data_IF_340398743990
#
_entry.id   IF_340398743990
#
_cell.length_a   1.000
_cell.length_b   1.000
_cell.length_c   1.000
_cell.angle_alpha   90.00
_cell.angle_beta   90.00
_cell.angle_gamma   90.00
#
_symmetry.space_group_name_H-M   'P 1'
#
loop_
_entity.id
_entity.type
_entity.pdbx_description
1 polymer ?
#
# COMPACT_ATOMS: atom_id res chain seq x y z
N UNK A 1 7.21 -31.60 -53.12
CA UNK A 1 7.18 -32.80 -51.88
C UNK A 1 6.67 -33.22 -51.34
N UNK A 2 5.17 -33.96 -50.97
CA UNK A 2 5.02 -34.03 -49.73
C UNK A 2 5.66 -35.40 -49.53
N UNK A 3 5.35 -35.66 -47.83
CA UNK A 3 5.19 -37.10 -47.85
C UNK A 3 3.96 -36.82 -46.20
N UNK A 4 2.97 -37.78 -46.25
CA UNK A 4 2.19 -38.46 -45.52
C UNK A 4 2.50 -39.77 -45.07
N UNK A 5 2.02 -39.40 -43.60
CA UNK A 5 2.28 -40.91 -43.02
C UNK A 5 1.42 -40.57 -41.78
N UNK A 6 0.21 -40.71 -41.58
CA UNK A 6 -0.72 -42.01 -40.93
C UNK A 6 -0.72 -42.12 -39.68
N UNK A 7 -1.95 -42.04 -39.62
CA UNK A 7 -2.17 -42.59 -37.65
C UNK A 7 -2.31 -43.88 -37.30
N UNK A 8 -2.31 -44.61 -36.14
CA UNK A 8 -3.02 -45.42 -35.48
C UNK A 8 -1.87 -46.06 -34.52
N UNK A 9 -2.34 -46.45 -33.12
CA UNK A 9 -3.72 -46.58 -32.39
C UNK A 9 -3.43 -46.68 -30.83
N UNK A 10 -4.91 -46.25 -30.13
CA UNK A 10 -5.13 -47.53 -29.33
C UNK A 10 -4.06 -47.87 -27.82
N UNK A 11 -4.49 -47.14 -26.50
CA UNK A 11 -5.46 -47.65 -25.14
C UNK A 11 -4.16 -48.55 -24.21
N UNK A 12 -4.32 -48.18 -23.31
CA UNK A 12 -4.28 -49.10 -22.04
C UNK A 12 -4.31 -48.01 -20.94
N UNK A 13 -5.04 -48.73 -20.18
CA UNK A 13 -6.17 -48.33 -18.15
C UNK A 13 -4.76 -48.41 -17.66
N UNK A 14 -4.90 -47.94 -16.44
CA UNK A 14 -4.21 -47.95 -15.61
C UNK A 14 -4.63 -47.25 -13.96
N UNK A 15 -5.38 -47.99 -13.54
CA UNK A 15 -5.41 -47.43 -12.33
C UNK A 15 -5.00 -48.11 -11.07
N UNK A 16 -4.18 -47.21 -10.55
CA UNK A 16 -3.50 -47.44 -9.26
C UNK A 16 -4.10 -46.32 -7.80
N UNK A 17 -5.25 -46.84 -7.11
CA UNK A 17 -5.31 -46.39 -5.65
C UNK A 17 -4.05 -47.07 -4.98
N UNK A 18 -4.07 -46.17 -3.72
CA UNK A 18 -3.66 -46.50 -2.11
C UNK A 18 -3.77 -44.97 -1.76
N UNK A 19 -4.29 -44.67 -0.82
CA UNK A 19 -3.89 -43.44 0.46
C UNK A 19 -2.91 -44.19 1.58
N UNK A 20 -1.97 -43.35 2.41
CA UNK A 20 -1.08 -43.63 3.58
C UNK A 20 -1.74 -43.19 4.00
N UNK A 21 -2.69 -44.26 5.20
CA UNK A 21 -2.57 -44.00 6.20
C UNK A 21 -1.75 -43.53 7.32
N UNK A 22 -1.40 -42.51 8.23
CA UNK A 22 -1.13 -42.59 9.60
C UNK A 22 -1.61 -42.31 10.46
N UNK A 23 -2.02 -43.40 11.27
CA UNK A 23 -2.97 -43.83 12.30
C UNK A 23 -2.13 -42.81 13.29
N UNK A 24 -2.71 -41.41 13.85
CA UNK A 24 -2.59 -41.19 15.45
C UNK A 24 -3.66 -41.22 16.36
N UNK A 25 -3.19 -41.57 16.99
CA UNK A 25 -4.20 -42.26 17.89
C UNK A 25 -4.19 -41.16 19.46
N UNK A 26 -4.93 -40.05 19.28
CA UNK A 26 -5.00 -39.30 20.67
C UNK A 26 -5.78 -38.65 21.54
N UNK A 27 -6.61 -39.74 22.17
CA UNK A 27 -8.10 -39.28 22.83
C UNK A 27 -7.08 -38.91 24.13
N UNK A 28 -8.04 -37.46 24.52
CA UNK A 28 -7.60 -37.05 25.62
C UNK A 28 -7.67 -35.39 25.57
N UNK A 29 -8.59 -34.62 25.92
CA UNK A 29 -9.19 -34.46 27.02
C UNK A 29 -8.42 -33.41 27.61
N UNK A 30 -9.57 -32.32 27.33
CA UNK A 30 -9.19 -30.89 28.07
C UNK A 30 -9.52 -29.44 26.97
N UNK A 31 -10.28 -29.40 26.18
CA UNK A 31 -10.61 -28.13 25.19
C UNK A 31 -10.93 -27.29 25.84
N UNK A 32 -9.89 -26.36 27.03
CA UNK A 32 -10.38 -25.00 27.15
C UNK A 32 -8.78 -24.91 27.50
N UNK A 33 -8.09 -24.07 26.43
CA UNK A 33 -7.12 -23.13 26.37
C UNK A 33 -6.97 -22.72 24.95
N UNK A 34 -7.68 -21.15 24.55
CA UNK A 34 -6.73 -20.05 23.93
C UNK A 34 -5.76 -20.39 22.77
N UNK A 35 -6.32 -20.61 21.66
CA UNK A 35 -6.02 -19.26 20.27
C UNK A 35 -6.39 -19.69 19.18
N UNK A 36 -7.66 -18.95 18.57
CA UNK A 36 -7.66 -19.12 17.40
C UNK A 36 -7.15 -18.16 17.08
N UNK A 37 -5.88 -18.47 16.27
CA UNK A 37 -4.74 -17.84 15.80
C UNK A 37 -5.48 -17.03 14.55
N UNK A 38 -6.28 -15.77 14.79
CA UNK A 38 -6.48 -14.49 13.53
C UNK A 38 -6.08 -14.75 12.16
N UNK A 39 -6.03 -15.88 11.20
CA UNK A 39 -5.47 -15.74 9.95
C UNK A 39 -5.67 -14.79 8.95
N UNK A 40 -6.68 -13.23 9.48
CA UNK A 40 -6.83 -11.94 8.58
C UNK A 40 -6.53 -11.06 8.83
N UNK A 41 -5.14 -11.03 10.23
CA UNK A 41 -5.06 -9.71 10.73
C UNK A 41 -3.38 -9.57 9.92
N UNK A 42 -2.39 -10.66 10.21
CA UNK A 42 -1.09 -10.90 9.49
C UNK A 42 -1.22 -9.89 8.05
N UNK A 43 -2.41 -9.95 6.61
CA UNK A 43 -2.34 -9.47 5.50
C UNK A 43 -2.28 -7.99 5.79
N UNK A 44 -3.65 -7.81 6.60
CA UNK A 44 -4.05 -6.14 6.99
C UNK A 44 -2.87 -5.35 7.67
N UNK A 45 -1.65 -6.02 8.72
CA UNK A 45 -0.60 -5.13 8.83
C UNK A 45 0.30 -5.10 7.83
N UNK A 46 0.49 -6.15 7.01
CA UNK A 46 1.44 -5.89 6.14
C UNK A 46 0.95 -4.77 4.93
N UNK A 47 -0.05 -4.71 4.77
CA UNK A 47 -0.47 -3.98 4.09
C UNK A 47 -0.77 -2.34 4.44
N UNK A 48 -0.37 -2.15 5.72
CA UNK A 48 -0.08 -1.05 6.56
C UNK A 48 1.18 -0.78 6.07
N UNK A 49 1.31 -1.29 6.30
CA UNK A 49 3.48 -0.81 6.99
C UNK A 49 4.06 -1.14 5.50
N UNK A 50 3.97 -1.92 4.51
CA UNK A 50 4.29 -1.59 2.58
C UNK A 50 3.65 -0.27 2.04
N UNK A 51 2.25 0.14 2.76
CA UNK A 51 1.95 1.48 2.30
C UNK A 51 2.69 2.64 2.91
N UNK A 52 2.40 2.60 3.97
CA UNK A 52 3.57 3.55 5.12
C UNK A 52 4.94 3.58 4.49
N UNK A 53 5.73 2.44 4.30
CA UNK A 53 7.13 2.52 3.80
C UNK A 53 7.38 3.65 2.03
N UNK A 54 5.80 2.58 1.33
CA UNK A 54 6.08 3.63 -0.15
C UNK A 54 5.41 4.56 0.14
N UNK A 55 5.10 5.21 1.03
CA UNK A 55 4.52 6.64 0.64
C UNK A 55 5.09 7.34 0.99
N UNK A 56 6.26 6.98 2.49
CA UNK A 56 6.96 7.79 3.16
C UNK A 56 8.62 7.93 2.28
N UNK A 57 8.62 6.85 1.53
CA UNK A 57 9.60 7.25 0.12
C UNK A 57 9.21 7.97 -0.69
N UNK A 58 8.07 8.29 -0.44
CA UNK A 58 8.00 9.22 -1.97
C UNK A 58 7.83 10.97 -1.27
N UNK A 59 7.27 11.28 -0.38
CA UNK A 59 7.85 12.10 0.58
C UNK A 59 8.56 12.50 0.90
N UNK A 60 10.00 11.67 1.04
CA UNK A 60 11.48 11.82 1.21
C UNK A 60 11.91 12.17 -0.61
N UNK A 61 11.56 11.32 -1.37
CA UNK A 61 12.00 12.55 -2.91
C UNK A 61 11.00 13.40 -3.18
N UNK A 62 10.34 13.91 -2.58
CA UNK A 62 9.38 15.36 -2.69
C UNK A 62 10.47 16.37 -2.35
N UNK A 63 10.84 16.19 -0.89
CA UNK A 63 11.79 16.44 0.27
C UNK A 63 13.13 17.09 -0.56
N UNK A 64 13.74 15.65 -0.88
CA UNK A 64 15.08 15.51 -1.49
C UNK A 64 15.28 16.57 -3.10
N UNK A 65 14.07 16.35 -3.56
CA UNK A 65 13.85 16.78 -5.50
C UNK A 65 14.48 15.79 -6.16
N UNK A 66 14.38 14.61 -5.61
CA UNK A 66 14.67 13.12 -6.37
C UNK A 66 13.28 12.80 -7.25
N UNK A 67 13.57 13.24 -8.68
CA UNK A 67 12.23 13.16 -9.47
C UNK A 67 12.17 11.52 -9.83
N UNK A 68 13.28 10.77 -10.08
CA UNK A 68 13.62 9.57 -10.64
C UNK A 68 13.45 9.17 -9.01
N UNK A 69 13.45 8.84 -7.64
CA UNK A 69 13.21 8.15 -6.76
C UNK A 69 11.78 8.45 -6.28
N UNK A 70 10.90 9.62 -6.75
CA UNK A 70 9.70 9.77 -6.77
C UNK A 70 8.74 8.84 -7.27
N UNK A 71 9.20 9.16 -9.29
CA UNK A 71 8.04 8.20 -9.91
C UNK A 71 8.48 6.96 -9.38
N UNK A 72 10.04 6.36 -9.28
CA UNK A 72 9.93 4.76 -8.46
C UNK A 72 8.41 4.19 -7.29
N UNK A 73 7.76 5.20 -7.09
CA UNK A 73 7.11 4.44 -5.63
C UNK A 73 5.55 4.67 -6.36
N UNK A 74 6.01 5.15 -7.65
CA UNK A 74 4.08 5.34 -8.25
C UNK A 74 4.15 4.06 -9.49
N UNK A 75 2.50 3.69 -9.64
CA UNK A 75 2.37 2.81 -10.42
C UNK A 75 2.64 2.90 -11.85
N UNK A 76 2.98 1.80 -12.40
CA UNK A 76 3.55 2.40 -14.30
C UNK A 76 2.53 3.44 -14.66
N UNK A 77 1.06 2.98 -14.96
CA UNK A 77 0.18 4.16 -15.28
C UNK A 77 0.03 5.58 -15.14
N UNK A 78 0.63 6.19 -13.65
CA UNK A 78 0.83 6.95 -13.44
C UNK A 78 2.43 7.98 -13.95
N UNK A 79 2.94 7.14 -14.10
CA UNK A 79 4.34 7.67 -14.85
C UNK A 79 4.32 8.73 -15.82
N UNK A 80 3.71 8.58 -16.83
CA UNK A 80 3.34 9.89 -18.08
C UNK A 80 2.80 10.57 -17.44
N UNK A 81 1.90 10.80 -16.51
CA UNK A 81 0.88 11.60 -15.77
C UNK A 81 2.03 12.76 -14.74
N UNK A 82 2.72 11.86 -14.10
CA UNK A 82 3.89 12.55 -13.12
C UNK A 82 4.72 12.95 -13.87
N UNK A 83 5.79 12.63 -15.18
CA UNK A 83 6.76 13.52 -16.20
C UNK A 83 6.16 14.65 -16.82
N UNK A 84 4.42 14.81 -17.20
CA UNK A 84 3.91 15.56 -17.37
C UNK A 84 3.79 16.87 -16.04
N UNK A 85 3.36 16.32 -14.83
CA UNK A 85 2.87 17.68 -14.13
C UNK A 85 3.99 17.70 -12.91
N UNK A 86 4.74 16.71 -12.28
CA UNK A 86 5.43 16.97 -11.41
C UNK A 86 6.68 17.50 -11.55
N UNK A 87 7.44 17.46 -12.84
CA UNK A 87 8.34 18.30 -13.27
C UNK A 87 7.86 19.54 -14.12
N UNK A 88 6.83 19.76 -14.12
CA UNK A 88 6.41 21.26 -14.90
C UNK A 88 6.85 22.15 -13.69
N UNK A 89 6.57 23.93 -14.74
CA UNK A 89 6.85 24.87 -14.10
C UNK A 89 6.34 24.94 -12.64
N UNK A 90 4.91 24.15 -11.98
CA UNK A 90 3.84 24.14 -10.86
C UNK A 90 4.10 22.77 -10.33
N UNK A 91 5.12 21.74 -10.73
CA UNK A 91 5.10 20.58 -10.35
C UNK A 91 5.51 20.56 -9.18
N UNK A 92 5.20 19.22 -8.14
CA UNK A 92 5.76 19.19 -6.79
C UNK A 92 7.13 19.09 -6.58
N UNK A 93 7.78 18.80 -7.74
CA UNK A 93 9.00 18.69 -8.13
C UNK A 93 9.86 19.57 -8.36
N UNK A 94 9.27 20.85 -8.50
CA UNK A 94 10.23 22.08 -9.13
C UNK A 94 10.85 22.61 -8.17
N UNK A 95 11.41 23.31 -8.72
CA UNK A 95 12.75 24.00 -7.79
C UNK A 95 12.36 25.35 -6.60
N UNK A 96 11.24 25.92 -7.21
CA UNK A 96 10.55 26.94 -6.02
C UNK A 96 9.64 26.41 -5.55
N UNK A 97 9.10 25.44 -4.98
CA UNK A 97 8.79 24.49 -4.23
C UNK A 97 9.28 24.02 -3.06
N UNK A 98 9.18 24.15 -1.39
CA UNK A 98 10.02 23.58 -0.83
C UNK A 98 9.21 22.76 -0.09
N UNK A 99 9.78 21.27 0.38
CA UNK A 99 8.67 21.00 1.47
C UNK A 99 9.57 20.69 2.71
N UNK A 100 9.50 21.44 3.76
CA UNK A 100 10.30 21.86 4.75
C UNK A 100 9.55 20.49 5.88
N UNK A 101 8.50 20.34 5.49
CA UNK A 101 7.91 19.00 6.06
C UNK A 101 7.14 18.23 6.30
N UNK A 102 6.84 16.32 6.05
CA UNK A 102 5.92 15.95 5.25
C UNK A 102 5.42 14.94 6.58
N UNK A 103 3.79 14.53 6.71
CA UNK A 103 3.89 13.70 7.54
C UNK A 103 2.90 12.56 7.09
N UNK A 104 2.84 11.48 7.64
CA UNK A 104 2.09 10.40 7.70
C UNK A 104 0.64 10.55 9.00
N UNK A 105 -0.48 10.62 8.82
CA UNK A 105 -1.58 10.89 9.98
C UNK A 105 -1.92 10.02 10.12
N UNK A 106 -2.70 9.04 9.31
CA UNK A 106 -3.38 8.18 8.90
C UNK A 106 -3.50 7.23 8.30
N UNK A 107 -3.69 5.35 8.48
CA UNK A 107 -3.81 4.93 7.39
C UNK A 107 -4.86 4.09 7.76
N UNK A 108 -5.55 3.71 6.08
CA UNK A 108 -6.72 2.60 6.95
C UNK A 108 -6.96 1.71 5.47
N UNK A 109 -7.27 0.67 5.76
CA UNK A 109 -8.13 -0.14 4.30
C UNK A 109 -8.93 1.20 3.56
N UNK A 110 -9.18 1.58 2.18
CA UNK A 110 -10.29 1.71 1.52
C UNK A 110 -10.39 0.56 0.28
N UNK A 111 -11.34 1.27 -0.32
CA UNK A 111 -12.23 0.23 -1.38
C UNK A 111 -11.14 -0.03 -2.62
N UNK A 112 -9.96 0.81 -2.46
CA UNK A 112 -9.27 0.49 -3.89
C UNK A 112 -7.74 0.12 -3.29
N UNK A 113 -7.67 0.03 -2.22
CA UNK A 113 -6.12 -0.41 -1.67
C UNK A 113 -6.01 0.43 -0.26
N UNK A 114 -5.16 0.90 0.24
CA UNK A 114 -5.11 1.32 1.53
C UNK A 114 -4.57 2.97 0.98
N UNK A 115 -5.67 3.31 2.08
CA UNK A 115 -5.53 5.36 2.07
C UNK A 115 -4.51 5.44 3.04
N UNK A 116 -3.56 6.02 2.33
CA UNK A 116 -2.44 6.84 3.26
C UNK A 116 -2.42 8.51 3.56
N UNK A 117 -2.94 9.04 4.76
CA UNK A 117 -3.56 10.25 4.83
C UNK A 117 -1.74 10.72 5.14
N UNK A 118 -1.69 12.07 4.70
CA UNK A 118 -0.71 12.46 4.89
C UNK A 118 -0.94 14.64 5.08
N UNK A 119 -0.17 15.09 5.85
CA UNK A 119 0.30 16.64 5.72
C UNK A 119 1.48 17.01 5.08
N UNK A 120 1.17 17.75 4.10
CA UNK A 120 2.52 18.17 3.44
C UNK A 120 2.59 19.99 3.88
N UNK A 121 3.79 19.93 4.28
CA UNK A 121 3.51 22.21 4.04
C UNK A 121 4.59 21.60 3.39
N UNK A 122 4.39 23.20 2.06
CA UNK A 122 4.67 23.34 1.09
C UNK A 122 5.04 24.79 1.17
N UNK A 123 6.38 25.14 1.19
CA UNK A 123 6.69 26.62 1.11
C UNK A 123 6.90 26.98 -0.83
N UNK A 124 6.74 27.94 -0.66
CA UNK A 124 6.76 29.22 -1.86
C UNK A 124 6.93 30.70 -2.01
N UNK A 125 8.43 30.88 -2.10
CA UNK A 125 9.12 31.97 -1.70
C UNK A 125 8.75 32.10 -0.19
N UNK A 126 7.78 33.04 0.49
CA UNK A 126 7.99 33.70 1.96
C UNK A 126 6.63 32.97 2.63
N UNK A 127 5.96 32.27 1.98
CA UNK A 127 4.31 31.62 2.24
C UNK A 127 4.32 29.88 2.41
N UNK A 128 4.52 29.42 3.41
CA UNK A 128 4.38 28.28 3.54
C UNK A 128 3.11 27.59 4.20
N UNK A 129 2.19 26.76 3.60
CA UNK A 129 0.88 26.42 3.57
C UNK A 129 1.08 24.49 4.02
N UNK A 130 0.01 24.53 4.97
CA UNK A 130 0.11 22.71 4.72
C UNK A 130 -1.18 22.26 4.12
N UNK A 131 -0.60 21.54 3.51
CA UNK A 131 -1.51 20.35 2.76
C UNK A 131 -2.25 19.54 3.00
N UNK A 132 -3.20 18.88 3.13
CA UNK A 132 -3.64 17.34 3.06
C UNK A 132 -4.01 17.29 1.98
N UNK A 133 -3.18 15.57 2.02
CA UNK A 133 -3.44 14.29 0.44
C UNK A 133 -3.77 13.10 1.58
N UNK A 134 -3.77 12.44 0.45
CA UNK A 134 -4.59 11.04 0.19
C UNK A 134 -3.99 10.37 -0.86
N UNK A 135 -3.25 9.18 -0.69
CA UNK A 135 -2.43 8.42 -1.39
C UNK A 135 -3.18 6.95 -1.21
N UNK A 136 -3.55 6.60 -2.54
CA UNK A 136 -4.16 5.33 -2.78
C UNK A 136 -2.76 4.26 -3.02
N UNK A 137 -2.52 3.56 -2.23
CA UNK A 137 -1.29 2.10 -2.22
C UNK A 137 -2.00 0.88 -2.29
N UNK A 138 -1.77 0.31 -3.86
CA UNK A 138 -2.24 -1.10 -3.96
C UNK A 138 -1.17 -1.79 -4.54
N UNK A 139 -1.56 -3.06 -4.42
CA UNK A 139 -0.62 -4.24 -4.69
C UNK A 139 -0.72 -4.21 -6.09
N UNK A 140 0.60 -4.17 -6.65
CA UNK A 140 0.59 -4.92 -8.22
C UNK A 140 1.34 -5.94 -8.44
N UNK A 141 0.79 -7.02 -8.36
CA UNK A 141 1.78 -8.36 -8.45
C UNK A 141 1.89 -8.70 -6.94
N UNK A 142 3.48 -8.71 -7.31
CA UNK A 142 4.21 -9.09 -6.13
C UNK A 142 4.44 -7.55 -5.29
N UNK A 143 4.59 -6.75 -5.94
CA UNK A 143 4.75 -4.80 -5.50
C UNK A 143 3.69 -4.15 -4.93
N UNK A 144 3.98 -3.11 -4.60
CA UNK A 144 3.20 -2.51 -3.79
C UNK A 144 3.79 -1.03 -4.45
N UNK A 145 2.56 -0.11 -4.89
CA UNK A 145 2.78 1.10 -5.64
C UNK A 145 1.82 1.86 -5.50
N UNK A 146 2.27 3.53 -5.03
CA UNK A 146 1.04 4.21 -5.12
C UNK A 146 0.23 4.36 -6.51
N UNK A 147 -1.19 4.20 -6.50
CA UNK A 147 -1.85 4.10 -7.67
C UNK A 147 -3.04 5.62 -8.11
N UNK A 148 -3.09 6.10 -6.50
CA UNK A 148 -3.88 7.45 -6.48
C UNK A 148 -2.61 8.14 -5.72
N UNK A 149 -3.12 9.95 -6.02
CA UNK A 149 -2.88 11.14 -5.13
C UNK A 149 -4.28 11.92 -5.34
N UNK A 150 -4.58 12.44 -4.31
CA UNK A 150 -5.92 13.12 -4.08
C UNK A 150 -5.74 14.15 -2.89
N UNK A 151 -6.37 15.49 -2.93
CA UNK A 151 -6.71 16.48 -2.22
C UNK A 151 -7.30 15.33 -0.91
N UNK A 152 -6.57 15.60 0.49
CA UNK A 152 -7.37 15.12 1.50
C UNK A 152 -8.32 16.16 2.46
N UNK A 153 -9.32 15.87 2.52
CA UNK A 153 -10.73 16.60 3.66
C UNK A 153 -9.45 17.47 4.85
N UNK A 154 -10.33 18.67 5.23
CA UNK A 154 -9.67 18.59 6.26
C UNK A 154 -9.29 18.19 7.52
N UNK A 155 -8.23 18.28 8.32
CA UNK A 155 -7.76 17.65 9.11
C UNK A 155 -9.26 17.47 10.29
N UNK A 156 -9.75 16.60 10.93
CA UNK A 156 -10.51 16.46 11.97
C UNK A 156 -9.91 16.93 13.45
N UNK A 157 -10.55 18.18 13.17
CA UNK A 157 -10.70 18.73 14.73
C UNK A 157 -9.94 18.05 15.69
N UNK A 158 -8.32 18.42 16.36
CA UNK A 158 -7.93 17.52 17.34
C UNK A 158 -9.01 17.78 19.06
N UNK A 159 -9.96 17.13 19.44
CA UNK A 159 -10.31 17.12 20.36
C UNK A 159 -9.57 17.93 21.45
N UNK A 160 -9.83 19.41 22.19
CA UNK A 160 -9.13 19.96 22.89
C UNK A 160 -9.66 19.11 24.74
N UNK A 161 -8.80 18.30 25.07
CA UNK A 161 -9.28 18.39 26.25
C UNK A 161 -9.72 18.87 27.18
N UNK A 162 -10.62 18.81 27.94
CA UNK A 162 -11.53 19.28 29.25
C UNK A 162 -10.75 19.88 29.88
N UNK A 163 -10.31 21.02 30.36
CA UNK A 163 -9.90 21.53 31.47
C UNK A 163 -10.97 21.36 32.43
N UNK A 164 -10.11 20.44 33.85
CA UNK A 164 -10.64 20.15 34.55
C UNK A 164 -11.20 21.22 35.51
N UNK A 165 -12.40 21.17 36.05
CA UNK A 165 -13.07 22.62 36.76
C UNK A 165 -12.09 22.44 38.14
N UNK A 166 -12.06 23.74 38.24
CA UNK A 166 -11.46 23.67 39.90
C UNK A 166 -12.67 23.89 40.84
N UNK A 167 -12.40 22.69 41.47
CA UNK A 167 -13.72 22.71 42.81
C UNK A 167 -13.28 23.68 43.66
N UNK A 168 -14.55 23.81 44.22
CA UNK A 168 -14.79 24.96 45.40
C UNK A 168 -14.69 24.68 46.79
#
# INVERSE_FOLDING_TARGET
MRPTYRRLAATAAGLMLLPVALVGCGIGGGDEDESATKPARAPADEAATRSRERVQAYLDAMAAKDVAAGRSQLCALLHDGFDLGATGPNGDFADHFQVPEAAITDIRSGPLGQEVRVSVSVTVGKRTVARPLVFTVTRDGSDWCIAAEAPGGPAAPTPTGVAPSPAS
#
